data_IF_542241946907
#
_entry.id   IF_542241946907
#
_cell.length_a   1.000
_cell.length_b   1.000
_cell.length_c   1.000
_cell.angle_alpha   90.00
_cell.angle_beta   90.00
_cell.angle_gamma   90.00
#
_symmetry.space_group_name_H-M   'P 1'
#
loop_
_entity.id
_entity.type
_entity.pdbx_description
1 polymer ?
#
# COMPACT_ATOMS: atom_id res chain seq x y z
N UNK A 1 -37.13 -25.02 14.33
CA UNK A 1 -37.72 -25.80 13.30
C UNK A 1 -36.49 -26.75 12.43
N UNK A 2 -36.14 -27.62 12.71
CA UNK A 2 -35.58 -28.44 11.56
C UNK A 2 -35.54 -28.98 10.57
N UNK A 3 -35.22 -29.18 8.89
CA UNK A 3 -35.47 -29.22 8.50
C UNK A 3 -35.82 -31.04 8.16
N UNK A 4 -36.64 -31.71 7.50
CA UNK A 4 -36.96 -33.00 7.39
C UNK A 4 -36.49 -33.81 6.79
N UNK A 5 -36.01 -35.21 6.65
CA UNK A 5 -35.83 -36.09 5.48
C UNK A 5 -36.28 -36.69 5.11
N UNK A 6 -36.07 -36.08 3.76
CA UNK A 6 -36.10 -37.05 2.68
C UNK A 6 -36.27 -38.45 2.26
N UNK A 7 -36.58 -39.19 2.34
CA UNK A 7 -36.50 -40.85 2.18
C UNK A 7 -36.45 -40.59 0.45
N UNK A 8 -35.65 -41.52 -0.28
CA UNK A 8 -35.57 -41.84 -1.90
C UNK A 8 -35.61 -43.20 -1.06
N UNK A 9 -36.80 -43.56 -2.05
CA UNK A 9 -37.23 -45.42 -2.27
C UNK A 9 -36.38 -46.02 -3.07
N UNK A 10 -35.57 -47.48 -2.75
CA UNK A 10 -34.88 -48.11 -3.11
C UNK A 10 -35.99 -48.81 -4.39
N UNK A 11 -35.69 -48.47 -5.92
CA UNK A 11 -36.57 -48.97 -7.22
C UNK A 11 -35.25 -50.59 -7.39
N UNK A 12 -35.94 -51.55 -7.44
CA UNK A 12 -35.46 -52.56 -7.80
C UNK A 12 -35.12 -52.62 -9.56
N UNK A 13 -34.61 -52.14 -9.65
CA UNK A 13 -34.54 -52.52 -11.11
C UNK A 13 -34.53 -54.07 -11.69
N UNK A 14 -35.50 -54.40 -11.87
CA UNK A 14 -35.77 -56.06 -12.66
C UNK A 14 -34.62 -56.40 -13.41
N UNK A 15 -33.73 -57.32 -13.92
CA UNK A 15 -33.00 -57.60 -15.09
C UNK A 15 -33.86 -58.58 -16.30
N UNK A 16 -33.75 -57.81 -17.36
CA UNK A 16 -33.43 -58.83 -18.41
C UNK A 16 -32.97 -58.77 -19.56
N UNK A 17 -32.08 -59.52 -19.72
CA UNK A 17 -31.30 -60.15 -21.34
C UNK A 17 -31.13 -58.96 -22.22
N UNK A 18 -29.62 -58.95 -22.22
CA UNK A 18 -28.76 -58.26 -23.61
C UNK A 18 -28.02 -59.02 -24.23
N UNK A 19 -28.48 -59.81 -25.40
CA UNK A 19 -27.31 -60.94 -26.07
C UNK A 19 -25.75 -60.17 -26.29
N UNK A 20 -24.68 -60.97 -25.54
CA UNK A 20 -23.19 -60.43 -25.59
C UNK A 20 -22.92 -61.21 -26.71
N UNK A 21 -22.66 -61.15 -27.95
CA UNK A 21 -22.58 -61.83 -28.90
C UNK A 21 -20.92 -62.02 -29.09
N UNK A 22 -20.65 -63.20 -28.54
CA UNK A 22 -19.26 -64.24 -29.16
C UNK A 22 -18.78 -63.56 -30.00
N UNK A 23 -17.64 -62.35 -29.97
CA UNK A 23 -16.38 -62.98 -31.07
C UNK A 23 -15.23 -63.84 -31.21
N UNK A 24 -15.33 -65.10 -31.12
CA UNK A 24 -13.96 -65.71 -31.15
C UNK A 24 -13.17 -65.38 -32.17
N UNK A 25 -11.65 -64.79 -31.40
CA UNK A 25 -10.92 -65.13 -32.08
C UNK A 25 -9.37 -64.85 -31.36
N UNK A 26 -8.94 -66.14 -30.47
CA UNK A 26 -8.27 -66.41 -29.84
C UNK A 26 -6.75 -66.71 -30.71
N UNK A 27 -5.99 -65.75 -30.85
CA UNK A 27 -4.30 -65.57 -31.19
C UNK A 27 -3.39 -65.79 -29.54
N UNK A 28 -3.21 -67.31 -29.29
CA UNK A 28 -2.45 -67.03 -27.97
C UNK A 28 -0.97 -66.40 -28.31
N UNK A 29 -1.23 -65.23 -27.57
CA UNK A 29 -0.24 -64.40 -27.36
C UNK A 29 0.52 -64.37 -25.86
N UNK A 30 1.70 -64.67 -26.01
CA UNK A 30 2.01 -64.93 -24.02
C UNK A 30 1.47 -64.03 -23.16
N UNK A 31 0.67 -64.67 -22.70
CA UNK A 31 0.18 -63.99 -21.10
C UNK A 31 0.73 -63.39 -20.11
N UNK A 32 1.39 -62.20 -20.41
CA UNK A 32 2.36 -61.10 -19.88
C UNK A 32 1.63 -60.83 -18.67
N UNK A 33 2.27 -61.43 -17.41
CA UNK A 33 2.05 -61.21 -16.36
C UNK A 33 1.61 -59.60 -15.62
N UNK A 34 0.53 -59.54 -15.19
CA UNK A 34 0.34 -57.85 -15.15
C UNK A 34 1.19 -57.72 -13.93
N UNK A 35 2.07 -56.58 -14.47
CA UNK A 35 3.03 -56.19 -13.42
C UNK A 35 2.37 -55.42 -11.93
N UNK A 36 2.53 -55.82 -10.53
CA UNK A 36 1.95 -55.46 -9.46
C UNK A 36 2.66 -54.21 -9.73
N UNK A 37 1.06 -53.27 -9.29
CA UNK A 37 1.10 -51.77 -9.06
C UNK A 37 1.07 -52.04 -7.42
N UNK A 38 1.91 -51.16 -6.80
CA UNK A 38 1.63 -50.93 -5.18
C UNK A 38 0.33 -49.82 -4.83
N UNK A 39 -0.51 -50.08 -4.68
CA UNK A 39 -1.79 -49.59 -3.20
C UNK A 39 -1.85 -48.22 -3.17
N UNK A 40 -0.28 -48.00 -3.02
CA UNK A 40 -0.17 -46.49 -2.82
C UNK A 40 0.29 -45.57 -4.11
N UNK A 41 0.13 -46.14 -5.06
CA UNK A 41 -0.26 -45.46 -6.76
C UNK A 41 -1.49 -45.48 -7.21
N UNK A 42 -2.41 -45.11 -6.42
CA UNK A 42 -3.76 -45.03 -6.52
C UNK A 42 -3.96 -43.65 -6.80
N UNK A 43 -4.19 -43.16 -8.30
CA UNK A 43 -4.18 -41.97 -8.74
C UNK A 43 -5.31 -41.58 -7.68
N UNK A 44 -5.44 -40.41 -6.88
CA UNK A 44 -6.41 -39.72 -6.68
C UNK A 44 -7.62 -39.01 -7.61
N UNK A 45 -8.77 -39.77 -7.77
CA UNK A 45 -9.57 -38.64 -8.17
C UNK A 45 -9.90 -39.77 -9.58
N UNK A 46 -11.16 -38.78 -10.14
CA UNK A 46 -11.80 -39.63 -11.52
C UNK A 46 -11.42 -38.81 -12.63
N UNK A 47 -10.36 -39.49 -13.28
CA UNK A 47 -9.80 -38.72 -14.64
C UNK A 47 -11.34 -38.20 -15.58
N UNK A 48 -12.46 -39.28 -15.47
CA UNK A 48 -13.50 -38.81 -15.99
C UNK A 48 -14.31 -37.57 -15.66
N UNK A 49 -14.20 -37.10 -14.32
CA UNK A 49 -14.84 -35.98 -13.71
C UNK A 49 -13.19 -34.61 -13.84
N UNK A 50 -12.22 -34.96 -14.57
CA UNK A 50 -11.39 -33.82 -14.39
C UNK A 50 -10.66 -33.95 -12.69
N UNK A 51 -10.83 -34.67 -11.85
CA UNK A 51 -10.68 -34.64 -10.64
C UNK A 51 -9.19 -35.17 -10.72
N UNK A 52 -8.31 -34.61 -10.36
CA UNK A 52 -7.04 -35.53 -10.15
C UNK A 52 -6.08 -34.42 -9.52
N UNK A 53 -4.18 -34.78 -9.75
CA UNK A 53 -3.37 -33.92 -9.18
C UNK A 53 -3.66 -32.40 -9.24
N UNK A 54 -3.55 -31.94 -10.46
CA UNK A 54 -3.78 -30.34 -11.28
C UNK A 54 -5.26 -29.64 -10.34
N UNK A 55 -6.30 -30.53 -9.96
CA UNK A 55 -7.28 -30.08 -9.52
C UNK A 55 -7.36 -29.72 -8.27
N UNK A 56 -6.81 -30.52 -7.35
CA UNK A 56 -6.12 -30.32 -6.02
C UNK A 56 -5.01 -29.18 -5.61
N UNK A 57 -4.43 -29.39 -6.39
CA UNK A 57 -3.09 -28.18 -6.75
C UNK A 57 -4.30 -26.89 -6.86
N UNK A 58 -4.94 -26.55 -7.36
CA UNK A 58 -6.03 -25.63 -7.72
C UNK A 58 -6.67 -24.98 -6.52
N UNK A 59 -7.63 -26.61 -5.69
CA UNK A 59 -8.09 -26.15 -4.58
C UNK A 59 -7.22 -25.71 -3.35
N UNK A 60 -6.24 -26.13 -3.70
CA UNK A 60 -5.15 -25.99 -1.98
C UNK A 60 -4.91 -24.14 -2.74
N UNK A 61 -4.48 -24.25 -3.90
CA UNK A 61 -4.02 -22.56 -3.82
C UNK A 61 -5.32 -21.21 -4.12
N UNK A 62 -6.50 -21.91 -4.34
CA UNK A 62 -7.71 -21.38 -3.94
C UNK A 62 -8.52 -21.17 -2.22
N UNK A 63 -7.96 -22.20 -1.88
CA UNK A 63 -7.72 -22.69 -0.57
C UNK A 63 -6.72 -21.14 0.63
N UNK A 64 -5.63 -21.36 -0.04
CA UNK A 64 -4.88 -20.33 0.28
C UNK A 64 -4.97 -19.11 0.54
N UNK A 65 -5.13 -18.84 -0.84
CA UNK A 65 -5.89 -16.89 -1.35
C UNK A 65 -7.19 -17.12 -0.42
N UNK A 66 -8.09 -17.66 -0.58
CA UNK A 66 -9.07 -17.37 0.62
C UNK A 66 -8.60 -17.27 2.13
N UNK A 67 -7.80 -17.86 2.65
CA UNK A 67 -7.19 -17.64 3.77
C UNK A 67 -6.41 -16.32 3.97
N UNK A 68 -6.08 -15.98 2.87
CA UNK A 68 -5.05 -14.65 3.10
C UNK A 68 -6.56 -13.69 2.47
N UNK A 69 -6.98 -13.91 2.44
CA UNK A 69 -8.33 -12.97 2.39
C UNK A 69 -9.11 -12.86 3.86
N UNK A 70 -9.31 -13.94 4.08
CA UNK A 70 -10.07 -14.49 5.45
C UNK A 70 -8.88 -13.28 6.53
N UNK A 71 -7.93 -13.41 6.57
CA UNK A 71 -6.57 -12.82 7.66
C UNK A 71 -6.66 -11.08 7.10
N UNK A 72 -6.49 -11.05 5.84
CA UNK A 72 -7.02 -9.52 5.61
C UNK A 72 -8.31 -9.15 5.73
N UNK A 73 -9.19 -8.99 5.94
CA UNK A 73 -10.57 -8.81 6.40
C UNK A 73 -10.63 -9.09 7.47
N UNK A 74 -10.27 -9.77 8.42
CA UNK A 74 -10.06 -9.59 10.30
C UNK A 74 -9.08 -8.87 10.51
N UNK A 75 -7.76 -8.41 9.93
CA UNK A 75 -7.38 -7.46 10.15
C UNK A 75 -7.61 -6.05 10.10
N UNK A 76 -8.43 -5.82 9.58
CA UNK A 76 -9.23 -4.74 8.64
C UNK A 76 -10.58 -5.10 8.57
N UNK A 77 -11.27 -5.24 10.20
CA UNK A 77 -13.09 -4.93 9.69
C UNK A 77 -13.35 -3.88 9.07
N UNK A 78 -13.95 -3.88 7.60
CA UNK A 78 -14.12 -2.69 7.18
C UNK A 78 -15.38 -2.45 7.95
N UNK A 79 -15.33 -1.52 8.56
CA UNK A 79 -16.44 -0.29 9.15
C UNK A 79 -17.56 -0.67 8.37
N UNK A 80 -18.54 -1.67 8.42
CA UNK A 80 -19.72 -0.86 7.99
C UNK A 80 -20.59 0.15 8.66
N UNK A 81 -20.00 1.22 7.77
CA UNK A 81 -20.34 2.38 8.65
C UNK A 81 -21.59 2.68 8.74
N UNK A 82 -22.71 2.02 9.45
CA UNK A 82 -23.97 1.90 9.42
C UNK A 82 -24.80 3.33 9.73
N UNK A 83 -24.02 4.10 9.92
CA UNK A 83 -24.39 5.46 9.91
C UNK A 83 -22.99 6.42 9.01
N UNK A 84 -23.97 6.50 7.72
CA UNK A 84 -23.17 7.72 6.62
C UNK A 84 -23.63 8.97 7.64
N UNK A 85 -22.50 9.34 8.65
CA UNK A 85 -22.31 10.55 9.44
C UNK A 85 -22.49 11.91 8.54
N UNK A 86 -23.15 12.00 8.01
CA UNK A 86 -23.34 13.09 6.89
C UNK A 86 -23.62 14.32 7.24
N UNK A 87 -22.12 14.76 8.25
CA UNK A 87 -22.55 15.57 9.76
C UNK A 87 -22.87 17.04 8.61
N UNK A 88 -23.11 18.35 8.95
CA UNK A 88 -23.20 19.45 8.17
C UNK A 88 -21.56 20.03 8.30
N UNK A 89 -21.32 19.86 6.51
CA UNK A 89 -19.73 20.76 6.69
C UNK A 89 -19.02 21.91 7.18
N UNK A 90 -19.79 22.74 8.14
CA UNK A 90 -19.16 23.21 9.03
C UNK A 90 -19.00 22.57 10.52
N UNK A 91 -19.03 21.88 10.98
CA UNK A 91 -18.70 21.19 12.22
C UNK A 91 -17.82 20.02 11.55
N UNK A 92 -17.54 20.00 10.76
CA UNK A 92 -16.36 18.78 10.38
C UNK A 92 -15.36 19.26 10.53
N UNK A 93 -14.56 20.29 10.74
CA UNK A 93 -13.47 20.96 11.18
C UNK A 93 -13.56 20.47 13.01
N UNK A 94 -14.38 20.60 13.62
CA UNK A 94 -14.11 20.25 15.05
C UNK A 94 -14.22 18.75 15.60
N UNK A 95 -14.71 17.79 14.64
CA UNK A 95 -14.40 16.34 14.19
C UNK A 95 -13.66 16.18 13.81
N UNK A 96 -12.61 16.27 13.09
CA UNK A 96 -11.73 16.48 12.36
C UNK A 96 -10.17 16.23 13.29
N UNK A 97 -10.35 18.07 14.36
CA UNK A 97 -9.67 18.60 15.32
C UNK A 97 -9.57 17.54 16.21
N UNK A 98 -10.47 17.03 17.03
CA UNK A 98 -10.96 16.26 18.06
C UNK A 98 -10.50 14.97 17.40
N UNK A 99 -10.42 14.37 16.50
CA UNK A 99 -9.80 12.92 16.20
C UNK A 99 -8.31 13.06 15.83
N UNK A 100 -7.45 14.25 15.26
CA UNK A 100 -6.69 14.50 15.16
C UNK A 100 -5.61 14.50 16.67
N UNK A 101 -6.15 14.94 17.76
CA UNK A 101 -5.79 15.15 19.40
C UNK A 101 -6.19 13.91 19.63
N UNK A 102 -7.11 13.03 19.65
CA UNK A 102 -6.67 11.24 19.90
C UNK A 102 -5.95 10.80 19.23
N UNK A 103 -5.36 10.87 17.92
CA UNK A 103 -4.73 9.99 17.30
C UNK A 103 -3.19 10.35 17.98
N UNK A 104 -3.21 11.73 18.13
CA UNK A 104 -1.59 12.13 18.82
C UNK A 104 -1.62 11.35 20.29
N UNK A 105 -2.60 11.88 20.70
CA UNK A 105 -2.32 11.11 22.10
C UNK A 105 -2.33 9.31 21.94
N UNK A 106 -2.86 9.05 21.53
CA UNK A 106 -2.89 7.48 21.29
C UNK A 106 -1.15 6.94 20.42
N UNK A 107 -1.19 8.07 20.04
CA UNK A 107 0.89 7.76 19.58
C UNK A 107 1.41 7.83 20.78
N UNK A 108 1.73 9.61 21.41
CA UNK A 108 2.08 8.99 22.37
C UNK A 108 1.99 8.85 23.71
N UNK A 109 1.08 7.51 24.20
CA UNK A 109 0.41 6.64 24.70
C UNK A 109 1.08 5.52 24.61
N UNK A 110 1.52 4.90 23.21
CA UNK A 110 2.16 4.45 22.47
C UNK A 110 3.40 4.32 22.68
N UNK A 111 4.17 5.65 22.45
CA UNK A 111 5.67 5.94 22.86
C UNK A 111 6.12 5.86 24.17
N UNK A 112 5.16 6.55 25.31
CA UNK A 112 5.30 6.33 26.33
C UNK A 112 5.54 4.81 27.07
N UNK A 113 4.36 3.38 26.66
CA UNK A 113 4.49 2.23 26.75
C UNK A 113 5.67 1.95 26.31
N UNK A 114 6.43 2.15 24.95
CA UNK A 114 7.22 1.59 24.86
C UNK A 114 9.03 2.21 25.05
N UNK A 115 8.94 3.02 25.97
CA UNK A 115 9.98 3.75 26.75
C UNK A 115 9.55 3.34 28.05
N UNK A 116 8.31 3.24 28.75
CA UNK A 116 8.40 2.15 29.92
C UNK A 116 8.58 0.55 29.82
N UNK A 117 8.21 0.17 28.70
CA UNK A 117 9.24 -1.06 28.48
C UNK A 117 10.47 -1.16 28.53
N UNK A 118 11.08 -0.10 27.91
CA UNK A 118 12.55 -0.22 27.42
C UNK A 118 14.09 0.11 28.86
N UNK A 119 12.18 1.29 29.35
CA UNK A 119 13.11 1.70 31.06
C UNK A 119 12.89 0.08 32.42
N UNK A 120 11.80 -0.57 32.02
CA UNK A 120 11.49 -1.78 32.80
C UNK A 120 13.12 -2.54 32.90
N UNK A 121 13.32 -2.92 31.47
CA UNK A 121 14.62 -3.79 30.79
C UNK A 121 16.25 -3.29 31.98
N UNK A 122 16.28 -2.18 31.83
CA UNK A 122 16.93 -1.12 32.35
C UNK A 122 17.34 -1.24 33.90
N UNK A 123 16.26 -1.38 34.09
CA UNK A 123 16.16 -1.82 35.56
C UNK A 123 16.25 -2.56 36.04
N UNK A 124 15.84 -3.75 35.49
CA UNK A 124 16.74 -5.29 35.63
C UNK A 124 17.67 -5.64 35.10
N UNK A 125 18.62 -5.11 35.55
CA UNK A 125 19.99 -4.77 34.82
C UNK A 125 20.79 -3.79 35.39
N UNK A 126 20.36 -3.30 36.69
CA UNK A 126 20.60 -2.50 36.70
C UNK A 126 20.87 -1.50 38.75
N UNK A 127 20.52 -2.55 39.66
CA UNK A 127 20.12 -1.37 40.74
C UNK A 127 22.01 -1.37 41.12
N UNK A 128 21.86 0.20 40.97
CA UNK A 128 23.23 1.17 41.01
C UNK A 128 22.74 2.70 41.26
N UNK A 129 22.73 2.77 42.70
CA UNK A 129 22.19 3.91 43.40
C UNK A 129 22.61 5.27 43.17
N UNK A 130 21.51 6.55 42.67
CA UNK A 130 22.12 7.72 42.56
C UNK A 130 20.99 8.59 42.42
N UNK A 131 20.87 8.84 43.25
CA UNK A 131 19.42 10.43 43.33
C UNK A 131 20.00 11.53 42.43
N UNK A 132 19.04 12.07 41.63
CA UNK A 132 19.27 13.51 41.34
C UNK A 132 17.93 14.42 41.16
N UNK A 133 17.09 15.36 42.26
CA UNK A 133 15.79 15.75 41.73
C UNK A 133 16.89 16.59 40.72
N UNK A 134 15.80 16.88 39.99
CA UNK A 134 15.70 18.41 39.81
C UNK A 134 14.37 19.03 38.47
N UNK A 135 13.30 19.82 39.36
CA UNK A 135 12.43 20.54 39.31
C UNK A 135 12.73 21.35 37.50
N UNK A 136 12.27 21.46 36.66
CA UNK A 136 11.66 22.64 36.42
C UNK A 136 10.38 22.96 35.54
N UNK A 137 9.74 24.29 35.72
CA UNK A 137 8.47 24.62 35.85
C UNK A 137 8.37 24.86 34.67
N UNK A 138 7.15 24.76 33.74
CA UNK A 138 6.23 25.06 32.44
C UNK A 138 7.06 26.68 32.18
N UNK A 139 7.16 26.72 30.86
CA UNK A 139 6.93 28.18 30.16
C UNK A 139 6.74 27.57 28.71
N UNK A 140 5.15 28.18 27.65
CA UNK A 140 5.04 28.23 26.91
C UNK A 140 6.02 28.94 25.93
N UNK A 141 6.29 28.35 24.72
CA UNK A 141 6.51 29.52 23.57
C UNK A 141 5.83 29.07 22.19
N UNK A 142 5.29 29.86 21.36
CA UNK A 142 4.33 29.33 20.25
C UNK A 142 5.26 29.48 18.91
N UNK A 143 5.03 29.53 18.04
CA UNK A 143 5.63 29.45 16.63
C UNK A 143 6.53 28.60 15.92
N UNK A 144 6.24 28.10 14.80
CA UNK A 144 6.70 28.01 13.69
C UNK A 144 8.09 27.96 13.28
N UNK A 145 8.11 26.62 12.67
CA UNK A 145 9.44 26.87 11.77
C UNK A 145 9.65 24.99 11.55
N UNK A 146 9.53 24.77 10.37
CA UNK A 146 10.42 23.73 9.55
C UNK A 146 11.71 23.62 9.90
N UNK A 147 12.17 22.58 10.26
CA UNK A 147 13.75 21.99 10.04
C UNK A 147 13.80 20.34 10.23
N UNK A 148 13.77 19.82 9.37
CA UNK A 148 15.26 18.48 9.79
C UNK A 148 15.78 18.52 11.15
N UNK A 149 15.74 16.94 11.74
CA UNK A 149 16.47 16.63 12.88
C UNK A 149 16.90 15.41 12.32
N UNK A 150 18.10 15.77 11.32
CA UNK A 150 19.66 15.36 12.04
C UNK A 150 20.13 14.50 13.64
N UNK A 151 20.61 13.55 12.96
CA UNK A 151 21.02 13.02 14.38
C UNK A 151 22.73 12.65 14.19
N UNK A 152 23.36 13.77 14.96
CA UNK A 152 24.57 12.69 15.35
C UNK A 152 24.82 11.37 16.17
N UNK A 153 25.51 10.89 17.04
CA UNK A 153 26.60 11.64 17.06
C UNK A 153 28.43 10.15 16.94
N UNK A 154 29.50 10.43 16.86
CA UNK A 154 30.47 10.61 17.44
C UNK A 154 31.81 10.86 17.41
N UNK A 155 32.57 11.58 18.08
CA UNK A 155 33.81 12.14 17.63
C UNK A 155 34.36 11.48 18.74
N UNK A 156 35.93 10.98 18.04
CA UNK A 156 37.42 10.77 18.62
C UNK A 156 38.40 11.43 17.75
N UNK A 157 38.53 12.77 18.76
CA UNK A 157 40.31 13.43 18.26
C UNK A 157 41.05 12.91 18.68
N UNK A 158 42.50 12.48 17.99
CA UNK A 158 43.43 12.71 18.73
C UNK A 158 44.74 12.87 17.63
N UNK A 159 44.76 13.92 17.33
CA UNK A 159 46.08 14.24 16.72
C UNK A 159 47.65 13.63 16.61
N UNK A 160 47.73 13.51 15.09
CA UNK A 160 49.03 13.16 14.89
C UNK A 160 48.96 13.50 13.54
N UNK A 161 50.09 14.83 13.55
CA UNK A 161 50.85 15.51 12.61
C UNK A 161 51.63 14.22 11.55
N UNK A 162 51.06 14.52 9.92
CA UNK A 162 51.91 14.43 8.95
C UNK A 162 51.46 14.65 7.49
N UNK A 163 51.63 15.64 6.87
CA UNK A 163 52.02 15.31 5.54
C UNK A 163 51.02 14.99 4.50
N UNK A 164 50.59 15.84 3.64
CA UNK A 164 50.48 15.81 2.13
C UNK A 164 49.61 16.50 1.50
N UNK A 165 50.18 17.65 0.63
CA UNK A 165 49.05 18.14 -0.64
C UNK A 165 48.55 17.08 -1.44
N UNK A 166 47.81 17.18 -2.10
CA UNK A 166 46.86 15.92 -3.24
C UNK A 166 47.44 16.44 -4.17
N UNK A 167 48.54 14.91 -4.48
CA UNK A 167 48.91 15.06 -5.85
C UNK A 167 47.60 14.91 -6.94
N UNK A 168 47.69 15.27 -7.88
CA UNK A 168 47.64 15.78 -9.18
C UNK A 168 47.79 14.29 -9.69
N UNK A 169 47.35 13.24 -10.60
CA UNK A 169 47.43 12.40 -11.80
C UNK A 169 48.51 11.17 -11.10
N UNK A 170 48.11 9.96 -10.60
CA UNK A 170 48.90 8.90 -10.95
C UNK A 170 48.01 8.37 -12.09
N UNK A 171 48.46 8.78 -13.27
CA UNK A 171 47.92 7.74 -14.86
C UNK A 171 49.08 6.57 -14.74
N UNK A 172 48.31 5.45 -13.42
CA UNK A 172 48.69 4.36 -13.94
C UNK A 172 48.47 3.94 -15.18
N UNK A 173 49.45 3.74 -16.54
CA UNK A 173 49.29 2.84 -17.32
C UNK A 173 48.98 1.39 -17.18
N UNK A 174 48.20 1.26 -16.80
CA UNK A 174 47.12 -0.41 -17.26
C UNK A 174 47.22 -0.37 -18.09
N UNK A 175 47.69 -1.69 -18.55
CA UNK A 175 47.29 -2.37 -20.13
C UNK A 175 46.22 -2.20 -20.09
N UNK A 176 45.75 -1.83 -21.48
CA UNK A 176 44.14 -1.85 -21.96
C UNK A 176 43.31 -3.16 -21.37
N UNK A 177 43.01 -2.64 -20.53
CA UNK A 177 42.25 -4.48 -20.22
C UNK A 177 41.04 -5.01 -21.42
N UNK A 178 41.36 -6.21 -21.35
CA UNK A 178 40.95 -6.76 -22.51
C UNK A 178 39.04 -6.57 -22.18
N UNK A 179 38.44 -6.21 -23.16
CA UNK A 179 37.31 -6.11 -23.21
C UNK A 179 36.35 -7.03 -22.35
N UNK A 180 36.71 -8.46 -22.57
CA UNK A 180 36.46 -9.65 -22.03
C UNK A 180 36.50 -9.20 -19.79
N UNK A 181 37.54 -8.15 -19.59
CA UNK A 181 37.58 -7.93 -18.13
C UNK A 181 36.77 -6.61 -17.52
N UNK A 182 36.67 -6.03 -18.99
CA UNK A 182 35.64 -4.67 -18.39
C UNK A 182 34.36 -5.44 -17.98
N UNK A 183 33.74 -6.56 -18.99
CA UNK A 183 32.58 -6.56 -19.27
C UNK A 183 32.32 -7.67 -17.59
N UNK A 184 33.51 -8.27 -16.69
CA UNK A 184 33.49 -8.74 -15.58
C UNK A 184 33.03 -8.44 -14.05
N UNK A 185 34.20 -7.21 -14.56
CA UNK A 185 34.05 -5.78 -13.45
C UNK A 185 32.49 -4.85 -13.39
N UNK A 186 32.18 -4.64 -14.69
CA UNK A 186 30.77 -3.89 -14.86
C UNK A 186 29.75 -4.24 -14.80
N UNK A 187 29.63 -5.77 -14.21
CA UNK A 187 28.75 -7.15 -13.82
C UNK A 187 28.02 -6.62 -12.63
N UNK A 188 27.63 -5.95 -12.49
CA UNK A 188 26.69 -6.07 -10.33
C UNK A 188 26.44 -6.95 -9.98
N UNK A 189 26.86 -7.37 -8.65
CA UNK A 189 26.17 -8.31 -8.28
C UNK A 189 24.86 -8.32 -7.70
N UNK A 190 24.30 -9.59 -7.51
CA UNK A 190 22.51 -9.63 -6.88
C UNK A 190 22.50 -8.40 -6.36
N UNK A 191 23.17 -8.39 -4.72
CA UNK A 191 22.59 -7.58 -4.15
C UNK A 191 23.14 -6.27 -4.13
N UNK A 192 23.57 -5.89 -4.90
CA UNK A 192 24.12 -4.47 -5.35
C UNK A 192 22.80 -4.54 -6.82
N UNK A 193 22.27 -5.37 -7.57
CA UNK A 193 21.27 -4.95 -8.18
C UNK A 193 19.53 -4.85 -7.18
N UNK A 194 19.69 -5.66 -6.48
CA UNK A 194 18.90 -5.53 -5.22
C UNK A 194 18.56 -3.81 -5.01
N UNK A 195 19.74 -3.55 -4.41
CA UNK A 195 19.96 -2.56 -3.74
C UNK A 195 19.38 -1.05 -4.85
N UNK A 196 19.74 -1.29 -5.71
CA UNK A 196 19.14 -0.21 -6.75
C UNK A 196 17.83 -0.06 -7.22
N UNK A 197 17.30 -1.64 -7.67
CA UNK A 197 15.79 -1.33 -7.79
C UNK A 197 15.09 -0.80 -6.52
N UNK A 198 16.00 -0.64 -5.16
CA UNK A 198 15.19 -0.44 -3.90
C UNK A 198 14.88 0.96 -3.68
N UNK A 199 16.20 1.96 -4.37
CA UNK A 199 16.22 3.07 -4.57
C UNK A 199 15.27 3.99 -5.87
N UNK A 200 15.36 3.07 -6.79
CA UNK A 200 14.36 3.34 -8.07
C UNK A 200 13.09 3.15 -7.48
N UNK A 201 12.85 2.21 -7.23
CA UNK A 201 11.18 2.39 -6.03
C UNK A 201 11.04 3.61 -5.35
N UNK A 202 12.15 3.47 -4.24
CA UNK A 202 11.80 4.69 -3.58
C UNK A 202 11.51 6.05 -4.49
N UNK A 203 12.80 6.75 -5.25
CA UNK A 203 12.69 7.47 -6.07
C UNK A 203 11.13 7.95 -7.27
N UNK A 204 10.49 6.61 -7.56
CA UNK A 204 9.39 6.04 -8.25
C UNK A 204 8.12 7.13 -7.52
N UNK A 205 8.20 6.43 -6.16
CA UNK A 205 7.45 7.13 -5.10
C UNK A 205 7.34 8.48 -4.67
N UNK A 206 8.52 9.34 -4.77
CA UNK A 206 8.90 10.01 -4.35
C UNK A 206 8.49 11.02 -5.59
N UNK A 207 8.67 10.47 -6.78
CA UNK A 207 8.48 11.49 -8.40
C UNK A 207 6.48 11.60 -8.27
N UNK A 208 6.57 10.14 -7.87
CA UNK A 208 4.42 10.23 -7.97
C UNK A 208 3.94 10.71 -6.71
N UNK A 209 4.43 11.46 -5.61
CA UNK A 209 4.06 11.94 -4.73
C UNK A 209 3.85 13.47 -4.90
N UNK A 210 5.10 13.93 -5.28
CA UNK A 210 5.53 15.04 -5.97
C UNK A 210 4.48 15.60 -7.27
N UNK A 211 4.46 14.84 -8.12
CA UNK A 211 3.55 15.11 -9.33
C UNK A 211 1.96 15.20 -8.31
N UNK A 212 1.84 14.53 -7.75
CA UNK A 212 0.63 14.70 -6.81
C UNK A 212 0.06 15.43 -6.41
N UNK A 213 0.94 16.09 -5.87
CA UNK A 213 1.05 17.26 -4.90
C UNK A 213 0.88 18.54 -6.23
N UNK A 214 1.52 18.55 -6.85
CA UNK A 214 1.60 19.42 -7.84
C UNK A 214 0.18 19.61 -8.53
N UNK A 215 -0.27 18.35 -9.36
CA UNK A 215 -1.90 18.17 -9.88
C UNK A 215 -3.31 18.67 -8.49
N UNK A 216 -2.74 18.43 -7.51
CA UNK A 216 -3.72 18.52 -6.45
C UNK A 216 -3.87 20.41 -5.89
N UNK A 217 -2.35 20.88 -5.73
CA UNK A 217 -2.40 22.30 -6.15
C UNK A 217 -2.33 23.35 -7.07
N UNK A 218 -2.79 22.69 -8.74
CA UNK A 218 -3.46 22.88 -9.74
C UNK A 218 -4.49 22.95 -9.59
N UNK A 219 -5.42 21.78 -9.51
CA UNK A 219 -7.07 21.73 -8.97
C UNK A 219 -7.24 22.35 -8.18
N UNK A 220 -6.84 22.94 -6.89
CA UNK A 220 -6.95 23.54 -5.94
C UNK A 220 -7.59 25.10 -6.23
N UNK A 221 -6.27 25.90 -6.85
CA UNK A 221 -5.93 26.88 -7.25
C UNK A 221 -6.94 27.13 -8.53
N UNK A 222 -7.74 25.88 -9.49
CA UNK A 222 -8.70 26.38 -10.65
C UNK A 222 -9.84 26.59 -10.26
N UNK A 223 -10.45 25.65 -8.94
CA UNK A 223 -11.52 25.78 -8.05
C UNK A 223 -11.59 26.87 -7.29
N UNK A 224 -10.27 27.66 -6.65
CA UNK A 224 -10.43 29.05 -6.33
C UNK A 224 -10.86 30.26 -7.21
N UNK A 225 -10.06 29.87 -8.07
CA UNK A 225 -10.29 30.81 -9.58
C UNK A 225 -11.70 31.11 -10.13
N UNK A 226 -11.89 29.77 -10.06
CA UNK A 226 -13.57 29.38 -10.31
C UNK A 226 -14.40 29.71 -9.43
N UNK A 227 -14.45 29.70 -8.20
CA UNK A 227 -15.09 30.55 -7.27
C UNK A 227 -15.09 31.82 -7.37
N UNK A 228 -13.76 32.69 -7.37
CA UNK A 228 -13.55 34.29 -7.25
C UNK A 228 -14.90 34.51 -8.78
N UNK A 229 -14.01 34.08 -9.72
CA UNK A 229 -14.60 34.32 -10.81
C UNK A 229 -16.25 34.44 -10.27
N UNK A 230 -16.99 33.16 -10.54
CA UNK A 230 -18.50 33.40 -9.78
C UNK A 230 -18.87 34.23 -8.66
N UNK A 231 -18.01 34.50 -7.78
CA UNK A 231 -18.46 35.57 -6.84
C UNK A 231 -18.40 37.01 -7.12
N UNK A 232 -17.33 37.29 -8.09
CA UNK A 232 -17.21 39.00 -8.52
C UNK A 232 -18.05 39.01 -9.45
N UNK A 233 -18.98 38.19 -10.33
CA UNK A 233 -19.71 38.03 -11.49
C UNK A 233 -21.32 37.94 -10.99
N UNK A 234 -21.43 37.47 -9.74
CA UNK A 234 -22.43 37.66 -9.00
C UNK A 234 -22.46 38.87 -8.23
N UNK A 235 -21.33 39.53 -7.60
CA UNK A 235 -21.44 40.65 -6.94
C UNK A 235 -22.13 41.63 -8.08
N UNK A 236 -21.84 42.03 -9.34
CA UNK A 236 -21.14 42.54 -10.38
C UNK A 236 -22.93 42.56 -10.37
N UNK A 237 -23.91 41.52 -11.07
CA UNK A 237 -24.97 41.43 -11.29
C UNK A 237 -26.15 41.74 -10.20
N UNK A 238 -25.64 41.48 -9.04
CA UNK A 238 -26.86 42.02 -8.05
C UNK A 238 -26.34 43.30 -7.52
N UNK A 239 -25.53 43.92 -7.91
CA UNK A 239 -26.00 45.34 -7.54
C UNK A 239 -26.55 46.01 -7.96
N UNK A 240 -27.73 46.91 -6.95
CA UNK A 240 -28.53 47.44 -6.93
C UNK A 240 -28.56 48.72 -6.85
N UNK A 241 -29.54 49.89 -7.37
CA UNK A 241 -29.42 51.38 -7.25
C UNK A 241 -30.17 51.35 -5.40
N UNK A 242 -29.99 52.93 -5.30
CA UNK A 242 -30.72 53.42 -3.94
C UNK A 242 -32.04 52.44 -3.80
N UNK A 243 -32.62 52.92 -5.02
CA UNK A 243 -34.39 52.39 -5.04
C UNK A 243 -34.44 51.08 -5.73
N UNK A 244 -33.28 50.48 -5.00
CA UNK A 244 -33.44 48.29 -5.05
C UNK A 244 -33.71 48.39 -6.62
N UNK A 245 -33.64 48.74 -7.85
CA UNK A 245 -33.61 48.70 -8.93
C UNK A 245 -32.27 47.83 -9.26
N UNK A 246 -32.45 46.67 -10.26
CA UNK A 246 -30.88 46.10 -10.64
C UNK A 246 -30.15 47.37 -11.38
N UNK A 247 -28.81 47.82 -10.97
CA UNK A 247 -27.92 48.69 -12.05
C UNK A 247 -27.58 47.90 -13.44
N UNK A 248 -28.20 48.87 -14.15
CA UNK A 248 -27.95 48.28 -15.75
C UNK A 248 -26.46 48.49 -16.41
N UNK A 249 -25.95 49.80 -16.24
CA UNK A 249 -24.79 50.04 -16.62
C UNK A 249 -24.01 49.24 -16.34
N UNK A 250 -23.57 48.17 -14.99
CA UNK A 250 -23.21 47.34 -14.43
C UNK A 250 -22.91 45.86 -15.54
N UNK A 251 -24.42 45.92 -15.37
CA UNK A 251 -24.42 44.63 -16.07
C UNK A 251 -24.07 44.71 -17.74
N UNK A 252 -24.42 45.82 -18.14
CA UNK A 252 -23.66 46.29 -19.53
C UNK A 252 -22.08 45.93 -19.85
N UNK A 253 -21.63 46.44 -18.99
CA UNK A 253 -20.10 46.79 -18.99
C UNK A 253 -19.73 45.03 -18.59
N UNK A 254 -20.46 44.33 -17.98
CA UNK A 254 -20.40 42.84 -17.59
C UNK A 254 -20.23 41.91 -18.95
N UNK A 255 -21.52 42.04 -19.49
CA UNK A 255 -22.12 41.87 -20.86
C UNK A 255 -21.38 42.21 -22.49
N UNK A 256 -20.60 43.22 -22.62
CA UNK A 256 -19.36 43.65 -23.45
C UNK A 256 -18.26 42.84 -23.04
N UNK A 257 -17.62 43.28 -21.53
CA UNK A 257 -16.38 42.09 -21.45
C UNK A 257 -16.64 40.74 -21.87
N UNK A 258 -17.93 40.20 -21.89
CA UNK A 258 -18.27 38.85 -22.27
C UNK A 258 -17.68 38.54 -23.51
N UNK A 259 -18.79 39.66 -24.45
CA UNK A 259 -18.42 39.69 -26.07
C UNK A 259 -17.26 39.67 -26.33
N UNK A 260 -16.72 40.78 -25.91
CA UNK A 260 -15.25 40.91 -26.37
C UNK A 260 -14.20 40.03 -25.82
N UNK A 261 -14.06 39.61 -24.35
CA UNK A 261 -13.69 38.47 -24.05
C UNK A 261 -13.88 37.00 -25.15
N UNK A 262 -14.90 36.76 -25.77
CA UNK A 262 -15.72 35.16 -26.62
C UNK A 262 -14.32 35.98 -27.90
N UNK A 263 -14.16 37.13 -28.28
CA UNK A 263 -13.39 37.04 -29.40
C UNK A 263 -11.93 36.51 -29.47
N UNK A 264 -11.45 36.35 -28.42
CA UNK A 264 -9.91 35.75 -28.47
C UNK A 264 -9.65 34.48 -28.46
#
# INVERSE_FOLDING_TARGET
MAPTDQKTKNEKFAGKEGDLAKTKSGAKGVKKKRKWISDQKLFKGSVKEGQGFAFNRKQKVKHEYNKLLRKEKKKNPGSKNLYKEEYPEHLRHLYEAEAEKLKKEAWTNRVNRSKLRMKGQAKEMGEGDGEEEDDDEAQQTEAAGEEEVSGGSELKESVSRNQAEPTSASQSESLPMSNRMRKKMERKNSYQKTKEEFERIQEKRRKKKEEYLKNKQQKEEAIQKYKQKKMETFQILNKKTKKGQPNLNLQMEYLLQKIQGSGK
#
